data_IF_302599484197
#
_entry.id   IF_302599484197
#
_cell.length_a   1.000
_cell.length_b   1.000
_cell.length_c   1.000
_cell.angle_alpha   90.00
_cell.angle_beta   90.00
_cell.angle_gamma   90.00
#
_symmetry.space_group_name_H-M   'P 1'
#
loop_
_entity.id
_entity.type
_entity.pdbx_description
1 polymer ?
#
# COMPACT_ATOMS: atom_id res chain seq x y z
N UNK A 1 27.40 -66.24 7.79
CA UNK A 1 26.46 -64.87 7.30
C UNK A 1 25.66 -65.16 6.27
N UNK A 2 24.65 -65.13 5.59
CA UNK A 2 24.48 -64.95 4.57
C UNK A 2 23.96 -64.18 3.67
N UNK A 3 25.35 -64.06 2.51
CA UNK A 3 25.13 -62.70 1.77
C UNK A 3 24.20 -62.82 0.93
N UNK A 4 23.17 -64.32 0.75
CA UNK A 4 22.81 -63.84 -0.58
C UNK A 4 21.07 -63.06 -0.19
N UNK A 5 20.78 -62.17 0.69
CA UNK A 5 19.76 -61.47 1.61
C UNK A 5 20.10 -60.26 1.25
N UNK A 6 21.15 -59.41 1.00
CA UNK A 6 21.35 -58.07 0.60
C UNK A 6 21.64 -58.01 -1.04
N UNK A 7 21.50 -59.22 -1.58
CA UNK A 7 21.48 -58.82 -3.32
C UNK A 7 19.86 -59.20 -3.48
N UNK A 8 19.22 -59.43 -3.08
CA UNK A 8 17.74 -59.29 -3.09
C UNK A 8 17.00 -57.74 -3.17
N UNK A 9 17.46 -56.74 -1.78
CA UNK A 9 16.75 -55.59 -2.05
C UNK A 9 17.22 -54.76 -3.14
N UNK A 10 18.72 -54.86 -3.43
CA UNK A 10 19.35 -54.22 -5.01
C UNK A 10 18.67 -54.36 -5.94
N UNK A 11 17.51 -55.26 -6.11
CA UNK A 11 16.89 -55.59 -6.84
C UNK A 11 15.42 -54.92 -6.96
N UNK A 12 15.23 -54.14 -6.25
CA UNK A 12 13.37 -53.77 -6.64
C UNK A 12 13.79 -52.38 -7.04
N UNK A 13 12.43 -52.57 -8.44
CA UNK A 13 12.60 -51.90 -9.56
C UNK A 13 12.20 -50.24 -8.69
N UNK A 14 13.34 -49.43 -8.90
CA UNK A 14 12.99 -48.03 -8.31
C UNK A 14 11.33 -47.29 -8.52
N UNK A 15 10.26 -47.49 -7.41
CA UNK A 15 9.34 -46.73 -7.30
C UNK A 15 8.94 -45.51 -8.86
N UNK A 16 8.16 -45.92 -9.84
CA UNK A 16 7.46 -45.32 -10.73
C UNK A 16 7.19 -43.79 -10.20
N UNK A 17 7.99 -42.99 -10.36
CA UNK A 17 7.11 -41.40 -10.30
C UNK A 17 5.83 -41.05 -10.85
N UNK A 18 5.06 -41.70 -10.28
CA UNK A 18 3.42 -41.31 -10.92
C UNK A 18 3.40 -39.67 -11.29
N UNK A 19 3.38 -38.92 -12.41
CA UNK A 19 2.96 -37.64 -12.07
C UNK A 19 1.45 -37.55 -11.98
N UNK A 20 1.21 -37.34 -10.84
CA UNK A 20 -0.19 -37.18 -10.39
C UNK A 20 -0.57 -35.41 -11.15
N UNK A 21 -1.13 -35.86 -12.64
CA UNK A 21 -1.48 -34.32 -13.92
C UNK A 21 -2.61 -33.55 -12.90
N UNK A 22 -3.54 -34.78 -12.00
CA UNK A 22 -4.91 -33.70 -11.37
C UNK A 22 -4.83 -34.04 -9.84
N UNK A 23 -4.82 -32.34 -9.56
CA UNK A 23 -5.01 -32.58 -7.75
C UNK A 23 -6.56 -32.25 -7.90
N UNK A 24 -6.77 -33.01 -6.63
CA UNK A 24 -8.62 -33.11 -6.70
C UNK A 24 -9.76 -32.74 -7.91
N UNK A 25 -9.26 -33.64 -8.96
CA UNK A 25 -10.11 -33.29 -10.07
C UNK A 25 -9.60 -32.21 -10.87
N UNK A 26 -8.90 -31.15 -11.10
CA UNK A 26 -8.21 -30.37 -11.84
C UNK A 26 -6.72 -30.70 -12.47
N UNK A 27 -6.60 -30.21 -13.38
CA UNK A 27 -5.38 -30.24 -14.39
C UNK A 27 -4.51 -28.91 -13.61
N UNK A 28 -2.77 -30.32 -13.13
CA UNK A 28 -2.29 -29.01 -12.54
C UNK A 28 -2.05 -27.78 -13.57
N UNK A 29 -2.17 -27.60 -14.53
CA UNK A 29 -2.02 -26.23 -15.50
C UNK A 29 -3.52 -25.65 -15.26
N UNK A 30 -4.28 -25.90 -15.03
CA UNK A 30 -5.64 -25.20 -14.74
C UNK A 30 -5.86 -24.73 -13.51
N UNK A 31 -5.01 -24.99 -12.23
CA UNK A 31 -4.73 -24.64 -10.85
C UNK A 31 -3.73 -23.49 -10.87
N UNK A 32 -2.48 -23.62 -11.78
CA UNK A 32 -1.20 -22.71 -11.84
C UNK A 32 -1.80 -21.17 -12.21
N UNK A 33 -2.76 -21.27 -13.40
CA UNK A 33 -3.39 -20.09 -14.34
C UNK A 33 -4.34 -19.63 -13.92
N UNK A 34 -5.36 -20.31 -12.39
CA UNK A 34 -5.65 -19.76 -11.59
C UNK A 34 -4.97 -18.75 -11.03
N UNK A 35 -4.02 -19.33 -10.10
CA UNK A 35 -3.36 -19.13 -9.17
C UNK A 35 -2.15 -18.02 -9.99
N UNK A 36 -1.56 -18.17 -10.80
CA UNK A 36 -1.21 -17.10 -11.60
C UNK A 36 -2.24 -15.71 -11.90
N UNK A 37 -3.08 -15.96 -12.45
CA UNK A 37 -4.01 -14.58 -12.71
C UNK A 37 -4.33 -14.01 -11.10
N UNK A 38 -4.80 -14.96 -10.15
CA UNK A 38 -4.94 -14.30 -8.87
C UNK A 38 -4.17 -13.32 -8.19
N UNK A 39 -2.72 -14.13 -8.68
CA UNK A 39 -1.52 -12.94 -8.23
C UNK A 39 -1.27 -12.18 -8.74
N UNK A 40 -1.47 -11.81 -10.16
CA UNK A 40 -1.48 -11.14 -11.17
C UNK A 40 -2.00 -9.80 -11.19
N UNK A 41 -3.42 -10.15 -10.35
CA UNK A 41 -4.36 -8.99 -10.19
C UNK A 41 -4.44 -8.42 -8.51
N UNK A 42 -3.39 -9.13 -7.95
CA UNK A 42 -3.43 -8.45 -6.65
C UNK A 42 -3.31 -7.40 -6.36
N UNK A 43 -2.49 -6.47 -7.02
CA UNK A 43 -1.96 -4.94 -6.94
C UNK A 43 -2.88 -4.06 -7.23
N UNK A 44 -4.04 -4.32 -7.87
CA UNK A 44 -4.96 -3.72 -8.54
C UNK A 44 -5.93 -3.38 -7.21
N UNK A 45 -6.11 -4.03 -6.08
CA UNK A 45 -6.94 -4.29 -5.61
C UNK A 45 -6.37 -3.40 -4.26
N UNK A 46 -5.22 -2.92 -4.06
CA UNK A 46 -3.99 -2.53 -2.97
C UNK A 46 -4.79 -0.69 -2.79
N UNK A 47 -6.03 -0.72 -2.45
CA UNK A 47 -6.40 0.24 -2.20
C UNK A 47 -5.88 1.20 -1.32
N UNK A 48 -4.84 2.34 -1.32
CA UNK A 48 -4.20 2.81 0.18
C UNK A 48 -5.27 3.75 0.89
N UNK A 49 -5.49 3.04 2.13
CA UNK A 49 -6.44 3.28 3.13
C UNK A 49 -6.63 4.69 3.49
N UNK A 50 -6.55 6.14 2.49
CA UNK A 50 -6.72 7.17 3.17
C UNK A 50 -5.72 7.95 4.27
N UNK A 51 -5.58 8.98 4.61
CA UNK A 51 -4.66 9.39 5.61
C UNK A 51 -5.52 9.78 6.56
N UNK A 52 -5.15 9.22 8.12
CA UNK A 52 -5.40 8.96 9.03
C UNK A 52 -4.46 10.30 10.34
N UNK A 53 -4.99 10.93 10.40
CA UNK A 53 -4.37 12.12 11.60
C UNK A 53 -4.59 11.56 13.05
N UNK A 54 -2.96 11.85 14.00
CA UNK A 54 -3.31 11.73 15.17
C UNK A 54 -3.20 12.69 16.00
N UNK A 55 -2.47 13.62 15.67
CA UNK A 55 -2.04 14.91 16.16
C UNK A 55 -3.57 16.28 16.19
N UNK A 56 -3.52 16.43 17.25
CA UNK A 56 -4.35 17.50 17.84
C UNK A 56 -3.37 18.71 16.82
N UNK A 57 -4.20 19.84 16.01
CA UNK A 57 -3.62 20.72 14.97
C UNK A 57 -3.35 20.50 13.88
N UNK A 58 -3.05 19.36 13.33
CA UNK A 58 -3.51 19.31 12.00
C UNK A 58 -4.73 18.39 11.21
N UNK A 59 -5.31 18.66 10.33
CA UNK A 59 -6.56 18.44 10.36
C UNK A 59 -6.94 18.19 8.69
N UNK A 60 -7.47 17.27 8.07
CA UNK A 60 -7.86 16.78 6.62
C UNK A 60 -9.38 17.40 5.97
N UNK A 61 -8.85 18.10 4.95
CA UNK A 61 -9.82 18.33 4.10
C UNK A 61 -9.69 18.10 2.41
N UNK A 62 -10.30 17.59 1.49
CA UNK A 62 -10.40 17.44 0.18
C UNK A 62 -10.67 18.90 -0.73
N UNK A 63 -10.08 18.89 -2.05
CA UNK A 63 -10.09 20.30 -2.67
C UNK A 63 -11.41 19.67 -3.64
N UNK A 64 -11.81 20.94 -4.26
CA UNK A 64 -12.68 20.33 -4.89
C UNK A 64 -13.08 19.32 -5.97
N UNK A 65 -12.13 19.12 -6.05
CA UNK A 65 -11.91 18.20 -7.56
C UNK A 65 -11.37 16.27 -6.88
N UNK A 66 -11.56 16.53 -5.30
CA UNK A 66 -11.31 15.41 -4.57
C UNK A 66 -10.17 14.98 -3.85
N UNK A 67 -8.92 15.99 -4.47
CA UNK A 67 -7.59 15.22 -4.08
C UNK A 67 -7.53 15.91 -2.29
N UNK A 68 -7.25 15.15 -1.44
CA UNK A 68 -7.20 15.19 -0.30
C UNK A 68 -5.99 16.23 -0.02
N UNK A 69 -6.71 16.89 1.13
CA UNK A 69 -5.83 18.35 1.70
C UNK A 69 -5.45 18.26 3.35
N UNK A 70 -3.98 18.29 3.20
CA UNK A 70 -3.52 18.63 4.87
C UNK A 70 -3.44 19.55 5.35
N UNK A 71 -4.21 20.31 6.16
CA UNK A 71 -4.56 21.52 6.84
C UNK A 71 -2.80 21.32 7.86
N UNK A 72 -1.79 21.71 7.33
CA UNK A 72 -0.45 21.53 8.38
C UNK A 72 -0.82 22.26 9.70
N UNK A 73 0.24 21.68 11.35
CA UNK A 73 -0.32 22.61 12.39
C UNK A 73 0.54 23.74 11.65
N UNK A 74 0.49 24.59 13.00
CA UNK A 74 1.37 26.08 12.98
C UNK A 74 2.47 25.74 13.26
N UNK A 75 3.26 26.72 12.78
CA UNK A 75 4.96 26.08 12.68
C UNK A 75 5.29 26.55 13.98
N UNK A 76 6.43 26.11 14.93
CA UNK A 76 7.35 26.09 16.08
C UNK A 76 8.06 27.15 15.70
N UNK A 77 8.55 27.70 16.96
CA UNK A 77 9.69 28.86 17.24
C UNK A 77 10.85 28.77 15.80
N UNK A 78 11.07 27.47 15.42
CA UNK A 78 12.13 27.70 14.62
C UNK A 78 11.28 27.53 12.81
N UNK A 79 10.09 27.35 12.85
CA UNK A 79 9.38 27.21 11.73
C UNK A 79 8.74 25.93 11.32
N UNK A 80 9.21 25.07 12.04
CA UNK A 80 9.20 23.62 11.60
C UNK A 80 7.65 23.15 12.10
N UNK A 81 6.60 22.99 11.20
CA UNK A 81 5.49 22.15 11.65
C UNK A 81 5.54 20.69 11.85
N UNK A 82 5.18 20.28 13.04
CA UNK A 82 5.05 18.79 13.44
C UNK A 82 3.71 18.53 13.36
N UNK A 83 3.59 16.81 12.70
CA UNK A 83 2.29 16.45 12.04
C UNK A 83 2.56 15.01 12.07
N UNK A 84 1.27 14.44 12.83
CA UNK A 84 1.21 12.67 13.07
C UNK A 84 0.23 12.30 12.51
N UNK A 85 0.41 11.25 12.05
CA UNK A 85 -0.36 10.48 11.36
C UNK A 85 -0.44 9.27 11.58
N UNK A 86 -1.38 8.50 12.08
CA UNK A 86 -1.49 7.19 12.37
C UNK A 86 -1.12 6.16 10.96
N UNK A 87 -1.98 6.80 9.58
CA UNK A 87 -1.55 6.54 8.66
C UNK A 87 -1.31 7.46 7.34
N UNK A 88 -0.61 7.50 6.70
CA UNK A 88 -0.46 8.17 5.50
C UNK A 88 -0.15 7.49 4.30
N UNK A 89 -1.15 7.51 3.41
CA UNK A 89 -1.19 7.13 2.32
C UNK A 89 -1.80 7.86 1.16
N UNK A 90 -0.77 7.81 0.28
CA UNK A 90 -0.50 8.77 -0.69
C UNK A 90 -1.34 7.94 -2.17
N UNK A 91 -2.47 8.58 -2.72
CA UNK A 91 -3.31 7.80 -4.02
C UNK A 91 -2.57 8.23 -4.95
N UNK A 92 -3.40 7.72 -6.14
CA UNK A 92 -2.57 8.12 -7.47
C UNK A 92 -2.75 9.58 -7.88
N UNK A 93 -3.92 10.42 -7.36
CA UNK A 93 -4.32 11.67 -7.26
C UNK A 93 -3.13 12.67 -6.69
N UNK A 94 -2.74 12.26 -5.37
CA UNK A 94 -1.48 12.61 -4.77
C UNK A 94 -2.17 13.50 -3.90
N UNK A 95 -1.43 14.30 -2.98
CA UNK A 95 -1.82 14.56 -1.65
C UNK A 95 -1.23 16.19 -1.68
N UNK A 96 -2.21 17.31 -1.07
CA UNK A 96 -1.51 18.47 -0.72
C UNK A 96 -1.78 19.00 0.69
N UNK A 97 -0.63 19.28 0.84
CA UNK A 97 0.00 19.92 2.23
C UNK A 97 -0.33 21.07 2.28
N UNK A 98 -1.51 21.46 2.53
CA UNK A 98 -1.67 23.06 2.71
C UNK A 98 -1.22 23.84 4.16
N UNK A 99 0.53 24.52 3.48
CA UNK A 99 1.02 25.81 4.09
C UNK A 99 0.49 27.18 3.80
N UNK A 100 -0.31 27.35 3.35
CA UNK A 100 -0.91 28.49 3.08
C UNK A 100 -1.52 29.69 4.29
N UNK A 101 -0.68 30.71 4.43
CA UNK A 101 -1.69 31.98 5.26
C UNK A 101 -2.14 32.97 4.30
N UNK A 102 -1.98 32.86 3.47
CA UNK A 102 -3.59 33.90 2.66
C UNK A 102 -4.73 33.05 2.30
N UNK A 103 -5.54 34.00 2.01
CA UNK A 103 -7.07 33.43 2.27
C UNK A 103 -7.58 31.88 1.67
N UNK A 104 -6.62 31.88 0.38
CA UNK A 104 -6.72 31.29 -0.58
C UNK A 104 -5.61 30.98 -0.94
N UNK A 105 -5.17 29.29 -2.07
CA UNK A 105 -3.76 29.05 -2.55
C UNK A 105 -4.01 28.12 -3.71
N UNK A 106 -3.11 28.68 -4.95
CA UNK A 106 -3.55 27.71 -6.11
C UNK A 106 -2.40 26.89 -6.03
N UNK A 107 -2.94 25.48 -6.23
CA UNK A 107 -2.20 24.43 -6.16
C UNK A 107 -2.15 23.25 -7.40
N UNK A 108 -1.35 22.63 -7.68
CA UNK A 108 -1.18 21.84 -9.05
C UNK A 108 -1.47 21.02 -9.10
N UNK A 109 -2.03 20.28 -7.82
CA UNK A 109 -3.37 18.99 -7.73
C UNK A 109 -4.67 19.47 -7.36
N UNK A 110 -5.01 20.71 -6.70
CA UNK A 110 -6.16 20.70 -6.02
C UNK A 110 -6.70 22.29 -6.62
N UNK A 111 -6.01 22.98 -7.52
CA UNK A 111 -6.93 23.92 -7.82
C UNK A 111 -6.76 25.11 -6.73
N UNK A 112 -7.51 25.98 -6.64
CA UNK A 112 -7.77 26.98 -5.69
C UNK A 112 -8.20 26.50 -4.35
N UNK A 113 -7.16 26.04 -3.06
CA UNK A 113 -7.83 25.68 -2.33
C UNK A 113 -8.16 27.09 -1.20
N UNK A 114 -8.40 27.00 -0.03
CA UNK A 114 -8.76 27.58 1.34
C UNK A 114 -7.32 27.81 1.96
N UNK A 115 -7.25 28.85 2.42
CA UNK A 115 -5.41 29.07 3.49
C UNK A 115 -6.01 27.97 4.21
N UNK A 116 -5.34 27.67 4.91
CA UNK A 116 -4.26 26.81 6.37
C UNK A 116 -5.08 27.57 7.45
N UNK A 117 -6.19 27.37 8.45
CA UNK A 117 -7.08 27.91 9.53
C UNK A 117 -5.90 27.91 10.75
N UNK A 118 -4.98 26.84 10.58
CA UNK A 118 -4.25 27.04 11.66
C UNK A 118 -2.97 27.70 11.52
N UNK A 119 -2.97 28.37 10.45
CA UNK A 119 -1.36 29.58 10.06
C UNK A 119 -1.98 30.98 10.16
N UNK A 120 -1.37 31.45 11.72
CA UNK A 120 -2.55 32.38 11.55
C UNK A 120 -0.93 33.73 11.90
N UNK A 121 0.41 33.69 11.87
CA UNK A 121 1.31 34.22 11.47
C UNK A 121 2.37 34.23 10.66
N UNK A 122 2.54 32.46 10.06
CA UNK A 122 3.54 32.50 9.11
C UNK A 122 3.39 30.45 8.85
N UNK A 123 3.86 30.78 7.27
CA UNK A 123 4.12 29.05 7.14
C UNK A 123 5.26 28.35 7.46
N UNK A 124 5.52 27.68 7.39
CA UNK A 124 6.56 26.49 7.84
C UNK A 124 7.38 26.50 6.76
N UNK A 125 8.73 26.51 7.00
CA UNK A 125 9.44 26.64 6.37
C UNK A 125 10.41 25.49 5.49
#
# INVERSE_FOLDING_TARGET
>A
MDVRHLAFMARQPSARVQPREHFWGLPKRGLALILANALFWQPLLANADGIVVSAPGTSLGAAGNGVPIVNIAAPNGSGLSHNQFKDYNVGANGVILNNATGRTQSTQLGGIILGNPNLTGGAAN
#
